data_IF_936106862659
#
_entry.id   IF_936106862659
#
_cell.length_a   1.000
_cell.length_b   1.000
_cell.length_c   1.000
_cell.angle_alpha   90.00
_cell.angle_beta   90.00
_cell.angle_gamma   90.00
#
_symmetry.space_group_name_H-M   'P 1'
#
loop_
_entity.id
_entity.type
_entity.pdbx_description
1 polymer ?
#
# COMPACT_ATOMS: atom_id res chain seq x y z
N UNK A 1 -11.73 -38.98 -51.32
CA UNK A 1 -10.54 -38.04 -50.49
C UNK A 1 -11.12 -36.78 -49.41
N UNK A 2 -11.19 -37.07 -48.50
CA UNK A 2 -11.68 -36.41 -47.42
C UNK A 2 -11.04 -35.12 -46.71
N UNK A 3 -10.62 -33.77 -47.12
CA UNK A 3 -10.34 -32.55 -46.74
C UNK A 3 -9.84 -32.10 -45.09
N UNK A 4 -8.96 -32.45 -44.24
CA UNK A 4 -8.89 -32.81 -42.90
C UNK A 4 -9.35 -31.55 -42.48
N UNK A 5 -10.31 -31.17 -41.78
CA UNK A 5 -10.37 -30.00 -40.87
C UNK A 5 -10.10 -29.38 -39.77
N UNK A 6 -8.58 -28.72 -40.20
CA UNK A 6 -7.37 -28.39 -38.91
C UNK A 6 -8.43 -27.13 -38.86
N UNK A 7 -8.70 -27.32 -36.88
CA UNK A 7 -9.18 -26.45 -36.26
C UNK A 7 -7.74 -25.96 -35.68
N UNK A 8 -6.95 -24.44 -36.32
CA UNK A 8 -6.73 -23.84 -35.44
C UNK A 8 -7.14 -23.15 -34.61
N UNK A 9 -6.61 -23.44 -33.27
CA UNK A 9 -7.00 -22.99 -31.79
C UNK A 9 -6.29 -22.29 -31.43
N UNK A 10 -6.59 -20.87 -31.98
CA UNK A 10 -6.21 -19.42 -31.68
C UNK A 10 -6.41 -19.30 -30.20
N UNK A 11 -5.35 -19.66 -29.61
CA UNK A 11 -4.99 -18.96 -27.94
C UNK A 11 -5.04 -16.97 -28.05
N UNK A 12 -5.62 -16.34 -27.90
CA UNK A 12 -5.87 -15.06 -27.71
C UNK A 12 -5.39 -15.10 -26.65
N UNK A 13 -4.06 -14.61 -26.51
CA UNK A 13 -3.77 -14.35 -24.90
C UNK A 13 -4.10 -12.66 -25.22
N UNK A 14 -4.82 -12.52 -23.93
CA UNK A 14 -5.25 -11.15 -23.54
C UNK A 14 -4.02 -10.22 -23.36
N UNK A 15 -3.51 -9.55 -24.15
CA UNK A 15 -2.48 -8.76 -23.44
C UNK A 15 -3.62 -7.66 -22.87
N UNK A 16 -3.10 -8.18 -21.15
CA UNK A 16 -3.31 -7.59 -20.25
C UNK A 16 -2.61 -5.87 -20.47
N UNK A 17 -2.98 -5.18 -20.31
CA UNK A 17 -2.46 -3.57 -20.85
C UNK A 17 -2.33 -2.93 -19.47
N UNK A 18 -0.75 -3.32 -19.19
CA UNK A 18 -0.40 -2.55 -17.43
C UNK A 18 -1.44 -1.38 -17.35
N UNK A 19 -1.95 -1.16 -16.09
CA UNK A 19 -2.46 -0.20 -16.04
C UNK A 19 -1.32 0.98 -15.61
N UNK A 20 -1.50 1.96 -16.51
CA UNK A 20 -0.66 3.20 -16.59
C UNK A 20 -0.79 3.86 -15.33
N UNK A 21 0.37 3.94 -14.32
CA UNK A 21 0.29 4.07 -12.94
C UNK A 21 0.78 6.03 -13.17
N UNK A 22 -0.53 6.30 -13.02
CA UNK A 22 -0.51 7.77 -12.84
C UNK A 22 -0.36 8.55 -12.07
N UNK A 23 0.49 9.43 -11.60
CA UNK A 23 0.60 10.66 -10.71
C UNK A 23 -0.56 11.53 -10.90
N UNK A 24 -1.73 11.54 -9.93
CA UNK A 24 -2.84 12.69 -9.80
C UNK A 24 -2.37 13.84 -9.57
N UNK A 25 -2.85 14.98 -10.13
CA UNK A 25 -2.65 16.65 -9.82
C UNK A 25 -2.73 16.73 -8.92
N UNK A 26 -4.04 16.01 -8.29
CA UNK A 26 -3.91 16.46 -6.33
C UNK A 26 -4.69 15.20 -5.62
N UNK A 27 -4.27 15.31 -4.63
CA UNK A 27 -4.91 14.21 -3.62
C UNK A 27 -6.47 13.78 -4.14
N UNK A 28 -7.17 14.95 -4.42
CA UNK A 28 -8.39 14.72 -4.56
C UNK A 28 -9.47 13.79 -5.71
N UNK A 29 -8.25 13.57 -6.66
CA UNK A 29 -8.51 13.06 -8.22
C UNK A 29 -7.40 11.71 -8.63
N UNK A 30 -7.13 11.08 -7.28
CA UNK A 30 -6.68 9.83 -6.98
C UNK A 30 -7.44 8.96 -7.90
N UNK A 31 -6.72 7.97 -8.22
CA UNK A 31 -7.51 6.79 -8.98
C UNK A 31 -7.17 5.12 -8.28
N UNK A 32 -7.31 5.07 -7.27
CA UNK A 32 -6.97 3.75 -6.74
C UNK A 32 -7.29 2.67 -7.03
N UNK A 33 -6.37 1.72 -6.70
CA UNK A 33 -6.44 0.24 -7.22
C UNK A 33 -7.46 -0.58 -6.58
N UNK A 34 -8.23 -1.06 -7.31
CA UNK A 34 -9.86 -1.68 -6.88
C UNK A 34 -9.66 -3.08 -6.03
N UNK A 35 -10.57 -3.53 -4.79
CA UNK A 35 -10.72 -4.34 -4.17
C UNK A 35 -11.48 -5.43 -4.91
N UNK A 36 -10.42 -6.75 -5.16
CA UNK A 36 -10.04 -7.74 -5.68
C UNK A 36 -9.30 -7.79 -6.99
N UNK A 37 -8.07 -6.50 -6.95
CA UNK A 37 -6.99 -6.63 -7.82
C UNK A 37 -6.19 -7.49 -7.31
N UNK A 38 -5.13 -7.96 -7.88
CA UNK A 38 -3.78 -8.33 -7.14
C UNK A 38 -2.99 -7.13 -6.90
N UNK A 39 -1.93 -7.17 -5.58
CA UNK A 39 -0.70 -5.99 -5.38
C UNK A 39 -0.25 -6.03 -6.83
N UNK A 40 -0.21 -4.88 -7.07
CA UNK A 40 1.20 -4.95 -7.87
C UNK A 40 2.52 -5.25 -7.47
N UNK A 41 3.20 -5.87 -9.18
CA UNK A 41 4.60 -5.98 -9.14
C UNK A 41 5.46 -4.43 -8.96
N UNK A 42 6.15 -4.26 -7.46
CA UNK A 42 6.89 -2.44 -7.49
C UNK A 42 7.98 -3.15 -6.58
N UNK A 43 9.20 -2.21 -7.30
CA UNK A 43 10.25 -2.48 -6.38
C UNK A 43 10.54 -1.26 -5.54
N UNK A 44 11.25 -1.60 -4.16
CA UNK A 44 11.07 -0.63 -2.86
C UNK A 44 12.42 -1.39 -1.99
N UNK A 45 12.96 -0.45 -1.31
CA UNK A 45 14.10 -0.50 -0.50
C UNK A 45 13.73 -0.56 1.31
N UNK A 46 14.64 -1.42 1.45
CA UNK A 46 14.31 -1.63 3.27
C UNK A 46 14.99 -0.64 3.96
N UNK A 47 14.56 -1.11 5.18
CA UNK A 47 15.19 0.09 6.44
C UNK A 47 16.76 -0.06 6.13
N UNK A 48 17.71 -1.17 5.85
CA UNK A 48 18.75 -1.61 5.57
C UNK A 48 19.61 -0.92 4.03
N UNK A 49 18.97 -0.10 3.22
CA UNK A 49 19.11 0.42 2.46
C UNK A 49 19.33 -1.05 1.12
N UNK A 50 18.77 -2.45 1.50
CA UNK A 50 18.48 -3.41 0.51
C UNK A 50 17.71 -3.53 -0.37
N UNK A 51 17.60 -3.61 -2.08
CA UNK A 51 16.47 -3.52 -2.60
C UNK A 51 15.32 -4.59 -1.95
N UNK A 52 14.33 -4.54 -2.40
CA UNK A 52 13.40 -5.72 -2.55
C UNK A 52 12.42 -5.72 -3.43
N UNK A 53 11.06 -5.94 -3.32
CA UNK A 53 9.77 -6.02 -4.13
C UNK A 53 9.09 -6.62 -2.99
N UNK A 54 7.36 -5.35 -3.98
CA UNK A 54 6.41 -5.57 -2.52
C UNK A 54 5.91 -7.16 -2.46
N UNK A 55 6.05 -8.19 -3.48
CA UNK A 55 5.68 -9.45 -3.24
C UNK A 55 6.60 -10.43 -2.26
N UNK A 56 7.79 -9.97 -1.93
CA UNK A 56 9.05 -10.17 -1.19
C UNK A 56 8.60 -10.04 0.24
N UNK A 57 8.18 -8.91 0.50
CA UNK A 57 7.59 -8.21 1.89
C UNK A 57 6.11 -8.69 2.08
N UNK A 58 5.40 -9.00 1.31
CA UNK A 58 4.18 -9.66 1.57
C UNK A 58 4.35 -11.15 2.06
N UNK A 59 5.30 -11.80 1.11
CA UNK A 59 5.65 -13.37 1.69
C UNK A 59 4.99 -14.42 1.90
N UNK A 60 3.68 -14.45 0.80
CA UNK A 60 2.36 -14.86 1.00
C UNK A 60 1.73 -14.89 2.21
N UNK A 61 2.21 -14.01 3.16
CA UNK A 61 1.27 -13.66 4.62
C UNK A 61 0.09 -13.01 4.14
N UNK A 62 -0.80 -12.67 4.67
CA UNK A 62 -1.92 -12.16 4.77
C UNK A 62 -1.96 -10.30 5.17
N UNK A 63 -1.68 -9.26 5.08
CA UNK A 63 -0.68 -8.15 5.30
C UNK A 63 -2.08 -7.17 5.03
N UNK A 64 -2.02 -6.12 6.57
CA UNK A 64 -2.52 -4.74 6.38
C UNK A 64 -1.38 -4.16 5.71
N UNK A 65 -1.80 -3.28 4.91
CA UNK A 65 -0.29 -2.22 4.05
C UNK A 65 -0.73 -1.12 4.55
N UNK A 66 -0.65 0.46 4.73
CA UNK A 66 -0.40 1.21 5.01
C UNK A 66 0.45 1.95 4.30
N UNK A 67 -0.01 3.11 3.74
CA UNK A 67 0.37 3.86 2.27
C UNK A 67 0.90 5.53 3.89
N UNK A 68 1.72 5.94 4.09
CA UNK A 68 1.98 6.90 4.81
C UNK A 68 2.59 8.76 3.89
N UNK A 69 2.34 9.75 4.30
CA UNK A 69 3.24 10.74 3.50
C UNK A 69 4.93 10.65 4.16
N UNK A 70 4.97 10.11 5.31
CA UNK A 70 6.42 10.43 6.17
C UNK A 70 6.51 10.42 7.36
N UNK A 71 7.63 10.05 8.11
CA UNK A 71 8.12 10.27 9.51
C UNK A 71 7.80 11.57 9.90
N UNK A 72 8.04 12.37 9.28
CA UNK A 72 7.69 14.02 9.87
C UNK A 72 6.09 14.03 9.88
N UNK A 73 5.40 13.35 9.42
CA UNK A 73 3.98 13.72 9.50
C UNK A 73 3.27 13.52 11.01
N UNK A 74 2.83 14.38 12.00
CA UNK A 74 2.16 13.75 12.91
C UNK A 74 1.13 13.09 12.92
N UNK A 75 0.04 13.19 11.76
CA UNK A 75 -1.33 12.37 11.47
C UNK A 75 -0.62 11.22 11.39
N UNK A 76 0.21 10.99 10.38
CA UNK A 76 0.32 9.50 10.00
C UNK A 76 1.54 8.85 11.24
N UNK A 77 2.17 9.20 12.47
CA UNK A 77 2.88 8.53 13.43
C UNK A 77 1.50 8.16 14.35
N UNK A 78 0.43 9.14 14.55
CA UNK A 78 -0.25 8.36 14.97
C UNK A 78 -1.33 7.39 14.79
N UNK A 79 -1.61 7.51 13.47
CA UNK A 79 -2.42 6.26 12.90
C UNK A 79 -1.50 5.16 12.66
N UNK A 80 -0.05 5.36 12.77
CA UNK A 80 0.76 4.01 12.83
C UNK A 80 0.74 3.26 14.30
N UNK A 81 0.80 3.87 15.21
CA UNK A 81 0.91 4.02 16.92
C UNK A 81 -0.51 3.37 17.06
N UNK A 82 -1.78 3.65 16.59
CA UNK A 82 -3.11 3.19 16.60
C UNK A 82 -3.36 1.60 15.89
N UNK A 83 -2.84 1.75 14.80
CA UNK A 83 -2.60 0.34 13.94
C UNK A 83 -1.73 -0.64 14.74
N UNK A 84 -1.02 -0.26 15.37
CA UNK A 84 -0.39 -0.95 16.35
C UNK A 84 -0.98 -2.32 17.75
N UNK A 85 -1.67 -1.44 17.79
CA UNK A 85 -2.77 -2.04 18.95
C UNK A 85 -3.48 -3.15 17.98
N UNK A 86 -3.50 -3.38 16.58
CA UNK A 86 -4.24 -4.39 15.75
C UNK A 86 -3.10 -5.86 16.07
N UNK A 87 -1.94 -5.80 16.91
CA UNK A 87 -0.75 -6.60 16.86
C UNK A 87 -1.23 -8.21 17.81
N UNK A 88 -2.12 -8.26 18.38
CA UNK A 88 -3.05 -9.26 18.80
C UNK A 88 -3.91 -10.45 17.62
N UNK A 89 -4.65 -9.36 17.23
CA UNK A 89 -5.29 -9.67 15.93
C UNK A 89 -4.75 -9.87 14.46
N UNK A 90 -3.54 -9.49 14.40
CA UNK A 90 -2.68 -10.02 13.51
C UNK A 90 -1.89 -11.51 13.58
N UNK A 91 -1.27 -11.26 15.02
CA UNK A 91 -0.86 -12.45 15.56
C UNK A 91 -1.59 -13.94 15.58
N UNK A 92 -2.92 -13.51 15.71
CA UNK A 92 -4.04 -14.63 15.47
C UNK A 92 -4.51 -15.47 14.32
N UNK A 93 -4.13 -13.97 13.38
CA UNK A 93 -5.11 -14.53 11.98
C UNK A 93 -3.60 -14.53 11.26
N UNK A 94 -2.65 -14.87 11.40
CA UNK A 94 -0.78 -14.91 10.98
C UNK A 94 -1.50 -13.75 9.87
N UNK A 95 -1.75 -12.61 9.90
CA UNK A 95 -1.42 -11.58 9.60
C UNK A 95 0.33 -10.44 9.79
N UNK A 96 0.65 -9.59 8.69
CA UNK A 96 1.87 -8.58 9.38
C UNK A 96 1.02 -7.30 9.40
N UNK A 97 1.89 -6.41 9.53
CA UNK A 97 1.18 -4.68 9.38
C UNK A 97 3.05 -4.70 8.51
N UNK A 98 2.61 -3.62 7.02
CA UNK A 98 3.43 -3.17 6.58
C UNK A 98 3.04 -1.72 6.18
N UNK A 99 4.20 -0.68 6.47
CA UNK A 99 4.09 0.24 6.15
C UNK A 99 4.99 0.86 5.21
N UNK A 100 4.46 1.73 4.20
CA UNK A 100 5.17 2.35 2.65
C UNK A 100 5.24 3.66 2.99
N UNK A 101 6.08 4.28 2.49
CA UNK A 101 6.35 6.05 2.62
C UNK A 101 7.48 6.35 1.46
N UNK A 102 7.31 7.30 0.52
CA UNK A 102 8.21 8.11 0.02
C UNK A 102 9.42 8.29 0.61
N UNK A 103 9.66 8.43 1.62
CA UNK A 103 10.83 8.51 2.53
C UNK A 103 11.57 7.52 2.25
N UNK A 104 13.16 8.19 2.09
CA UNK A 104 14.24 7.64 1.62
C UNK A 104 14.95 6.33 2.81
N UNK A 105 15.34 5.03 2.64
CA UNK A 105 15.46 3.81 3.76
C UNK A 105 16.21 5.00 4.67
N UNK A 106 16.94 5.54 4.72
CA UNK A 106 17.86 6.57 5.68
C UNK A 106 16.73 7.56 6.96
N UNK A 107 15.90 7.84 6.13
CA UNK A 107 14.96 8.77 6.93
C UNK A 107 13.55 7.80 7.24
N UNK A 108 13.51 6.79 7.06
CA UNK A 108 12.34 5.88 7.47
C UNK A 108 12.21 5.77 8.80
N UNK A 109 13.47 5.84 9.62
CA UNK A 109 14.35 5.16 10.78
C UNK A 109 13.16 6.92 11.75
N UNK A 110 13.12 7.69 11.62
CA UNK A 110 12.37 9.03 12.19
C UNK A 110 10.97 8.84 12.34
N UNK A 111 10.63 7.65 11.63
CA UNK A 111 9.05 7.44 11.76
C UNK A 111 9.02 6.56 13.44
N UNK A 112 8.40 7.26 14.12
CA UNK A 112 7.57 6.64 15.42
C UNK A 112 9.35 6.34 16.31
N UNK A 113 9.24 6.59 17.72
CA UNK A 113 10.35 6.61 18.84
C UNK A 113 11.35 4.83 17.92
N UNK A 114 12.48 5.37 18.28
CA UNK A 114 13.52 3.56 18.02
C UNK A 114 12.60 2.62 19.26
N UNK A 115 12.90 1.59 18.80
CA UNK A 115 11.28 0.50 20.47
C UNK A 115 10.05 0.58 20.06
N UNK A 116 9.50 1.61 19.25
CA UNK A 116 7.94 1.72 18.97
C UNK A 116 7.63 1.18 17.95
N UNK A 117 8.52 0.08 16.69
CA UNK A 117 7.89 -0.01 15.63
C UNK A 117 8.50 -1.91 15.63
N UNK A 118 6.92 -2.35 15.50
CA UNK A 118 7.16 -4.06 15.62
C UNK A 118 6.51 -4.37 14.53
N UNK A 119 6.87 -3.55 13.64
CA UNK A 119 6.32 -3.87 12.12
C UNK A 119 6.81 -3.56 10.82
N UNK A 120 6.88 -3.74 9.27
CA UNK A 120 8.09 -3.58 8.43
C UNK A 120 7.54 -1.90 7.88
N UNK A 121 9.04 -0.99 8.16
CA UNK A 121 8.79 -0.13 7.31
C UNK A 121 9.67 -0.68 6.14
N UNK A 122 9.24 0.40 4.84
CA UNK A 122 9.63 -0.33 3.49
C UNK A 122 9.47 1.63 2.71
N UNK A 123 10.72 1.71 1.63
CA UNK A 123 10.65 2.66 1.26
C UNK A 123 10.48 2.84 -0.11
N UNK A 124 9.48 3.32 -0.55
CA UNK A 124 8.75 3.84 -1.93
C UNK A 124 9.56 5.29 -2.30
N UNK A 125 10.93 5.45 -1.99
CA UNK A 125 11.29 7.28 -2.31
C UNK A 125 11.00 6.97 -4.29
N UNK A 126 10.99 6.46 -5.15
CA UNK A 126 11.10 6.44 -6.64
C UNK A 126 9.57 6.59 -6.55
N UNK A 127 8.18 6.26 -5.58
CA UNK A 127 6.80 6.55 -5.91
C UNK A 127 6.37 5.76 -6.45
N UNK A 128 7.06 4.27 -6.78
CA UNK A 128 6.76 3.22 -7.88
C UNK A 128 5.39 2.47 -7.12
N UNK A 129 5.27 2.26 -5.73
CA UNK A 129 4.35 1.44 -5.53
C UNK A 129 3.00 2.82 -5.13
N UNK A 130 3.47 4.03 -5.31
CA UNK A 130 2.48 4.79 -4.87
C UNK A 130 1.45 5.00 -6.04
N UNK A 131 2.37 4.96 -6.99
CA UNK A 131 2.04 5.52 -8.59
C UNK A 131 0.99 3.98 -8.58
N UNK A 132 1.56 2.67 -8.80
CA UNK A 132 0.68 1.74 -9.35
C UNK A 132 -0.32 1.31 -8.50
N UNK A 133 -0.70 1.50 -7.21
CA UNK A 133 -1.56 1.80 -5.97
C UNK A 133 -2.39 2.51 -6.43
N UNK A 134 -2.43 3.86 -7.47
CA UNK A 134 -3.21 4.75 -8.03
C UNK A 134 -2.86 5.79 -6.96
N UNK A 135 -2.35 6.03 -5.93
CA UNK A 135 -2.70 6.90 -4.84
C UNK A 135 -1.61 7.90 -4.54
N UNK A 136 -0.69 8.42 -5.84
CA UNK A 136 0.31 9.38 -5.93
C UNK A 136 -0.33 10.62 -6.46
N UNK A 137 0.00 11.63 -5.85
CA UNK A 137 0.04 12.93 -5.93
C UNK A 137 0.92 13.67 -6.21
N UNK A 138 0.86 14.55 -7.38
CA UNK A 138 2.17 15.90 -7.01
C UNK A 138 1.93 17.23 -5.92
N UNK A 139 2.32 17.56 -5.55
CA UNK A 139 2.56 18.75 -4.34
C UNK A 139 2.51 19.63 -5.27
N UNK A 140 1.65 20.70 -5.13
CA UNK A 140 2.36 21.95 -5.93
C UNK A 140 2.94 22.95 -5.21
N UNK A 141 3.47 23.76 -5.77
CA UNK A 141 4.67 24.42 -5.49
C UNK A 141 5.19 25.54 -4.35
N UNK A 142 3.45 25.96 -4.46
CA UNK A 142 3.12 26.65 -3.58
C UNK A 142 3.36 25.97 -1.85
N UNK A 143 2.29 24.65 -2.02
CA UNK A 143 2.35 23.94 -0.89
C UNK A 143 3.62 23.25 -0.38
N UNK A 144 4.69 23.07 -1.29
CA UNK A 144 5.83 22.92 -1.32
C UNK A 144 7.05 23.73 -0.30
N UNK A 145 6.91 24.83 -0.97
CA UNK A 145 7.17 26.28 -0.56
C UNK A 145 6.85 26.59 1.43
N UNK A 146 5.46 26.27 1.23
CA UNK A 146 4.85 25.99 2.94
C UNK A 146 5.77 25.03 3.78
N UNK A 147 5.55 23.83 3.17
CA UNK A 147 6.19 22.74 4.05
C UNK A 147 7.59 23.10 4.34
N UNK A 148 8.48 24.17 3.17
CA UNK A 148 9.87 24.24 4.01
C UNK A 148 9.59 25.48 5.01
N UNK A 149 8.51 26.46 5.00
CA UNK A 149 8.20 26.87 5.96
C UNK A 149 8.56 26.75 7.59
N UNK A 150 7.49 25.40 7.40
CA UNK A 150 7.46 24.41 8.47
C UNK A 150 8.65 22.90 9.04
N UNK A 151 9.34 23.39 8.02
CA UNK A 151 10.81 22.93 8.72
C UNK A 151 10.66 21.14 7.89
N UNK A 152 9.51 21.01 6.73
CA UNK A 152 9.48 19.64 5.79
C UNK A 152 10.35 19.54 5.08
N UNK A 153 11.28 19.65 4.55
CA UNK A 153 11.69 19.19 3.36
C UNK A 153 11.20 17.81 2.55
N UNK A 154 10.36 18.10 1.34
CA UNK A 154 10.43 16.90 0.59
C UNK A 154 11.11 15.94 -0.05
N UNK A 155 12.27 16.96 -0.69
CA UNK A 155 13.13 16.25 -1.53
C UNK A 155 14.18 15.61 -0.48
N UNK A 156 14.51 16.38 0.86
CA UNK A 156 15.63 15.99 1.75
C UNK A 156 14.59 14.28 2.37
N UNK A 157 13.54 14.62 2.14
CA UNK A 157 12.89 13.31 2.80
C UNK A 157 12.78 11.87 2.07
N UNK A 158 12.49 12.30 1.01
CA UNK A 158 12.83 11.30 0.07
C UNK A 158 13.80 10.77 -0.82
N UNK A 159 14.52 11.95 -0.65
CA UNK A 159 16.22 12.06 -1.62
C UNK A 159 15.94 12.39 -3.08
N UNK A 160 14.84 12.77 -3.44
CA UNK A 160 14.31 13.01 -4.71
C UNK A 160 13.40 14.21 -5.04
N UNK A 161 13.63 14.74 -6.18
CA UNK A 161 12.97 16.16 -6.90
C UNK A 161 11.63 16.00 -7.43
N UNK A 162 10.61 14.91 -6.91
CA UNK A 162 9.85 14.69 -7.72
C UNK A 162 8.41 15.32 -7.00
N UNK A 163 8.47 15.88 -5.36
CA UNK A 163 7.38 16.07 -4.90
C UNK A 163 5.93 15.46 -4.74
N UNK A 164 6.22 14.29 -4.80
CA UNK A 164 5.09 13.30 -4.89
C UNK A 164 4.66 13.04 -3.87
N UNK A 165 3.36 12.63 -2.88
CA UNK A 165 2.94 12.27 -1.90
C UNK A 165 2.33 11.22 -2.40
N UNK A 166 1.73 10.13 -1.14
CA UNK A 166 0.90 9.59 -1.68
C UNK A 166 -0.69 10.19 -0.69
N UNK A 167 -1.62 10.22 -1.30
CA UNK A 167 -3.07 9.87 -0.43
C UNK A 167 -2.93 9.18 0.72
N UNK A 168 -2.96 9.32 2.01
CA UNK A 168 -3.05 8.35 2.85
C UNK A 168 -4.01 7.04 2.74
N UNK A 169 -3.73 5.76 2.80
CA UNK A 169 -4.08 4.32 2.52
C UNK A 169 -4.25 3.48 3.62
N UNK A 170 -5.18 2.59 3.90
CA UNK A 170 -5.04 1.17 4.08
C UNK A 170 -5.68 0.05 3.55
N UNK A 171 -5.12 -0.27 2.80
CA UNK A 171 -5.79 -1.94 2.14
C UNK A 171 -5.02 -3.19 3.49
N UNK A 172 -6.04 -4.08 2.95
CA UNK A 172 -5.82 -5.48 3.84
C UNK A 172 -5.68 -6.13 2.23
N UNK A 173 -4.95 -7.21 2.69
CA UNK A 173 -4.24 -8.00 1.22
C UNK A 173 -4.40 -9.69 1.68
N UNK A 174 -5.07 -10.39 1.18
CA UNK A 174 -4.92 -11.89 1.74
C UNK A 174 -3.32 -12.27 1.10
N UNK A 175 -3.66 -13.88 1.53
CA UNK A 175 -2.47 -14.69 1.34
C UNK A 175 -1.68 -14.91 -0.02
N UNK A 176 -3.03 -14.65 -1.05
CA UNK A 176 -2.78 -14.83 -2.27
C UNK A 176 -2.19 -13.51 -3.31
N UNK A 177 -2.47 -12.24 -2.53
CA UNK A 177 -2.12 -11.43 -2.85
C UNK A 177 -2.99 -9.97 -3.38
N UNK A 178 -4.50 -10.70 -3.19
CA UNK A 178 -5.49 -10.14 -3.62
C UNK A 178 -5.91 -8.85 -2.55
N UNK A 179 -6.05 -7.75 -3.11
CA UNK A 179 -6.75 -6.88 -2.20
C UNK A 179 -8.20 -6.89 -1.79
N UNK A 180 -8.38 -7.00 -0.35
CA UNK A 180 -10.13 -7.88 0.27
C UNK A 180 -10.40 -6.44 0.78
N UNK A 181 -9.89 -5.52 1.07
CA UNK A 181 -10.23 -3.95 1.47
C UNK A 181 -9.35 -2.60 1.27
N UNK A 182 -9.87 -1.58 0.81
CA UNK A 182 -9.57 -0.51 0.68
C UNK A 182 -9.87 0.69 1.39
N UNK A 183 -9.00 1.60 1.88
CA UNK A 183 -9.34 3.10 2.33
C UNK A 183 -8.89 3.88 2.12
N UNK A 184 -9.03 5.16 1.32
CA UNK A 184 -7.96 5.65 0.61
C UNK A 184 -8.75 6.91 0.70
N UNK A 185 -8.02 7.92 1.43
CA UNK A 185 -8.86 9.30 1.89
C UNK A 185 -7.90 11.17 1.69
N UNK A 186 -8.43 11.35 0.24
CA UNK A 186 -7.43 13.03 -0.15
C UNK A 186 -7.25 13.70 1.12
N UNK A 187 -8.29 13.72 2.15
CA UNK A 187 -8.02 14.95 3.42
C UNK A 187 -7.20 13.70 4.37
N UNK A 188 -6.42 14.26 4.47
CA UNK A 188 -4.61 13.56 5.20
C UNK A 188 -5.19 13.38 6.43
N UNK A 189 -5.95 13.99 7.62
CA UNK A 189 -6.24 14.42 8.84
C UNK A 189 -7.52 13.26 9.15
N UNK A 190 -8.39 12.72 8.05
CA UNK A 190 -9.48 11.61 8.07
C UNK A 190 -8.41 10.21 7.86
N UNK A 191 -8.73 9.38 9.36
CA UNK A 191 -8.31 8.14 8.96
C UNK A 191 -9.26 7.08 9.01
N UNK A 192 -8.99 5.61 8.61
CA UNK A 192 -9.57 4.53 8.92
C UNK A 192 -9.99 4.28 10.30
N UNK A 193 -11.13 4.07 11.15
CA UNK A 193 -11.46 3.91 12.14
C UNK A 193 -10.58 2.34 12.22
N UNK A 194 -10.04 2.28 13.53
CA UNK A 194 -9.22 0.82 13.89
C UNK A 194 -10.21 -0.28 14.13
N UNK A 195 -11.60 -0.03 14.77
CA UNK A 195 -12.37 -1.09 14.06
C UNK A 195 -13.40 -1.75 12.63
N UNK A 196 -13.07 -1.02 12.08
CA UNK A 196 -13.06 -1.24 10.40
C UNK A 196 -11.90 -1.95 10.01
N UNK A 197 -10.63 -1.56 10.13
CA UNK A 197 -9.26 -2.28 10.20
C UNK A 197 -9.18 -3.95 10.46
N UNK A 198 -9.84 -3.61 12.13
CA UNK A 198 -10.29 -5.40 12.39
C UNK A 198 -11.54 -6.34 11.88
N UNK A 199 -12.47 -5.26 11.43
CA UNK A 199 -13.46 -6.45 11.17
C UNK A 199 -13.11 -6.81 9.25
N UNK A 200 -12.26 -6.16 8.69
CA UNK A 200 -11.84 -6.29 7.21
C UNK A 200 -10.86 -7.40 7.76
N UNK A 201 -9.70 -7.68 8.73
CA UNK A 201 -8.81 -8.67 9.22
C UNK A 201 -9.81 -9.96 9.35
N UNK A 202 -11.10 -9.58 10.03
CA UNK A 202 -11.64 -10.83 10.04
C UNK A 202 -12.12 -11.54 9.17
N UNK A 203 -13.02 -11.06 8.12
CA UNK A 203 -13.40 -10.97 7.04
C UNK A 203 -12.46 -12.40 6.23
N UNK A 204 -11.37 -11.21 6.30
CA UNK A 204 -10.28 -12.07 5.37
C UNK A 204 -9.80 -13.33 5.59
N UNK A 205 -9.83 -13.55 7.23
CA UNK A 205 -9.40 -15.16 7.89
C UNK A 205 -10.64 -15.40 7.92
N UNK A 206 -12.05 -15.57 7.84
CA UNK A 206 -13.11 -16.31 7.77
C UNK A 206 -12.90 -16.74 6.55
N UNK A 207 -12.51 -16.31 5.38
CA UNK A 207 -12.92 -16.51 3.76
C UNK A 207 -12.05 -17.59 3.62
N UNK A 208 -10.33 -17.32 3.80
CA UNK A 208 -9.30 -18.30 4.77
C UNK A 208 -10.21 -19.39 4.89
N UNK A 209 -10.40 -19.48 5.98
CA UNK A 209 -11.02 -20.65 6.03
C UNK A 209 -11.92 -21.68 6.02
N UNK A 210 -12.71 -21.13 4.70
CA UNK A 210 -13.39 -21.40 4.19
C UNK A 210 -15.12 -21.39 4.53
N UNK A 211 -15.26 -20.44 5.72
CA UNK A 211 -16.08 -20.32 6.30
C UNK A 211 -17.35 -19.62 5.73
N UNK A 212 -17.20 -18.57 4.54
CA UNK A 212 -18.47 -17.88 4.31
C UNK A 212 -19.44 -18.65 3.81
N UNK A 213 -19.77 -19.60 3.37
CA UNK A 213 -20.52 -20.10 2.51
C UNK A 213 -20.63 -21.61 3.05
N UNK A 214 -21.02 -22.06 4.10
CA UNK A 214 -21.31 -23.42 3.90
C UNK A 214 -22.86 -23.43 3.60
N UNK A 215 -23.17 -24.24 2.47
CA UNK A 215 -24.85 -24.19 1.96
C UNK A 215 -25.43 -24.79 3.36
N UNK A 216 -26.76 -24.37 3.53
CA UNK A 216 -27.45 -24.91 4.93
C UNK A 216 -27.59 -26.33 4.36
N UNK A 217 -27.30 -27.26 4.94
CA UNK A 217 -28.21 -28.92 4.25
C UNK A 217 -29.60 -28.82 4.63
#
# INVERSE_FOLDING_TARGET
MSPLLKLLLLCSVALVSPVQAQIADSAQVVRPILVGSAAPSVQLTRLSGASTTLAAELGGKPTVLVFYRGGWCPYCNLQLSELRKLGPDLATHGFQLLAISPDRAEELGKTLKKGDIDFALVSDSHAEALQAFGIAFRVDDSTVEKYQGFGIDLEHASGETHHILPVPSVFVIDAAGVIQFAYVNPDYRTRVPLRMVRAAIEAVALGEAGRLLKPAR
#
